data_IF_868323363936
#
_entry.id   IF_868323363936
#
_cell.length_a   1.000
_cell.length_b   1.000
_cell.length_c   1.000
_cell.angle_alpha   90.00
_cell.angle_beta   90.00
_cell.angle_gamma   90.00
#
_symmetry.space_group_name_H-M   'P 1'
#
loop_
_entity.id
_entity.type
_entity.pdbx_description
1 polymer ?
#
# COMPACT_ATOMS: atom_id res chain seq x y z
N UNK A 1 0.87 -0.86 -2.22
CA UNK A 1 -0.11 -1.40 -0.45
C UNK A 1 0.84 -1.89 0.26
N UNK A 2 0.79 -3.00 0.00
CA UNK A 2 1.85 -4.05 1.48
C UNK A 2 2.81 -3.47 1.84
N UNK A 3 3.46 -2.87 1.01
CA UNK A 3 5.11 -2.75 1.06
C UNK A 3 5.19 -0.82 1.89
N UNK A 4 3.76 -0.25 1.43
CA UNK A 4 3.51 0.77 2.38
C UNK A 4 3.36 0.83 3.84
N UNK A 5 2.16 -0.84 4.07
CA UNK A 5 2.26 -0.34 5.55
C UNK A 5 3.10 -1.31 5.97
N UNK A 6 4.15 -2.38 5.83
CA UNK A 6 5.50 -2.34 6.59
C UNK A 6 6.22 -0.99 6.69
N UNK A 7 6.74 -0.47 5.40
CA UNK A 7 7.60 1.18 6.08
C UNK A 7 6.48 1.49 6.99
N UNK A 8 5.18 1.72 7.13
CA UNK A 8 4.17 2.56 8.62
C UNK A 8 4.83 1.81 9.76
N UNK A 9 4.69 0.09 9.76
CA UNK A 9 4.61 -0.99 11.25
C UNK A 9 6.17 -0.34 11.05
N UNK A 10 7.20 -0.22 10.22
CA UNK A 10 8.48 -0.57 10.54
C UNK A 10 9.19 1.03 11.02
N UNK A 11 8.57 2.35 10.61
CA UNK A 11 8.67 3.61 11.10
C UNK A 11 7.93 3.60 12.71
N UNK A 12 6.52 3.03 12.91
CA UNK A 12 6.26 3.43 14.36
C UNK A 12 6.83 2.71 15.39
N UNK A 13 7.90 1.24 14.99
CA UNK A 13 8.57 0.44 15.70
C UNK A 13 9.88 1.58 16.08
N UNK A 14 10.42 2.51 15.16
CA UNK A 14 11.18 3.08 15.63
C UNK A 14 11.29 4.65 15.63
N UNK A 15 10.10 4.59 15.60
CA UNK A 15 9.45 5.92 16.47
C UNK A 15 8.86 5.85 17.90
N UNK A 16 8.77 4.64 18.46
CA UNK A 16 8.45 4.08 20.18
C UNK A 16 7.07 4.58 19.97
N UNK A 17 6.40 4.44 18.91
CA UNK A 17 4.78 4.87 18.58
C UNK A 17 3.80 3.44 18.87
N UNK A 18 3.21 3.08 20.00
CA UNK A 18 2.80 1.84 20.62
C UNK A 18 1.13 1.40 19.75
N UNK A 19 1.37 0.40 19.81
CA UNK A 19 -0.03 -0.10 18.71
C UNK A 19 -1.48 0.19 19.42
N UNK A 20 -2.44 0.30 19.80
CA UNK A 20 -3.31 0.20 20.26
C UNK A 20 -3.98 -1.21 20.93
N UNK A 21 -4.08 -1.88 19.62
CA UNK A 21 -4.96 -3.08 19.12
C UNK A 21 -3.89 -4.63 19.64
N UNK A 22 -3.67 -5.38 20.01
CA UNK A 22 -3.14 -6.10 20.17
C UNK A 22 -2.75 -7.22 18.87
N UNK A 23 -4.01 -7.62 17.81
CA UNK A 23 -4.28 -8.30 17.11
C UNK A 23 -2.98 -6.90 16.15
N UNK A 24 -3.15 -6.29 16.06
CA UNK A 24 -2.70 -5.33 14.93
C UNK A 24 -1.01 -4.98 15.28
N UNK A 25 -0.55 -5.57 16.52
CA UNK A 25 0.68 -5.85 16.82
C UNK A 25 1.32 -6.99 16.27
N UNK A 26 0.79 -8.57 16.23
CA UNK A 26 0.66 -9.60 15.75
C UNK A 26 0.77 -9.81 14.09
N UNK A 27 -0.28 -8.44 13.32
CA UNK A 27 -0.59 -8.36 12.39
C UNK A 27 0.75 -8.10 11.57
N UNK A 28 1.12 -6.81 12.42
CA UNK A 28 2.44 -6.39 11.81
C UNK A 28 3.90 -7.21 12.04
N UNK A 29 3.71 -7.61 12.99
CA UNK A 29 5.33 -8.85 12.89
C UNK A 29 4.97 -9.63 11.94
N UNK A 30 3.89 -10.53 11.14
CA UNK A 30 3.42 -10.97 10.42
C UNK A 30 3.90 -10.47 8.99
N UNK A 31 3.24 -9.32 9.10
CA UNK A 31 3.58 -8.51 8.08
C UNK A 31 5.09 -8.00 7.54
N UNK A 32 5.95 -7.74 8.48
CA UNK A 32 7.58 -7.39 8.39
C UNK A 32 8.20 -9.07 7.97
N UNK A 33 7.75 -9.93 8.95
CA UNK A 33 8.04 -11.09 8.30
C UNK A 33 8.14 -11.57 6.98
N UNK A 34 6.93 -11.14 6.10
CA UNK A 34 6.70 -11.46 4.78
C UNK A 34 7.17 -10.75 3.88
N UNK A 35 8.18 -11.73 3.04
CA UNK A 35 9.33 -11.19 1.92
C UNK A 35 9.16 -11.80 0.64
N UNK A 36 7.59 -12.67 0.37
CA UNK A 36 7.16 -12.84 -1.36
C UNK A 36 6.58 -11.90 -1.10
N UNK A 37 6.56 -10.51 -2.06
CA UNK A 37 5.60 -9.60 -2.81
C UNK A 37 5.14 -10.37 -4.40
N UNK A 38 6.31 -10.78 -4.69
CA UNK A 38 6.21 -12.03 -6.06
C UNK A 38 4.94 -12.35 -6.22
N UNK A 39 4.30 -13.70 -4.92
CA UNK A 39 3.32 -14.16 -4.50
C UNK A 39 1.89 -14.11 -4.49
N UNK A 40 2.05 -12.20 -4.11
CA UNK A 40 0.60 -11.78 -3.93
C UNK A 40 0.35 -11.33 -5.49
N UNK A 41 -0.89 -11.99 -6.04
CA UNK A 41 -1.74 -11.61 -6.96
C UNK A 41 -3.36 -11.29 -6.53
N UNK A 42 -3.94 -11.00 -7.62
CA UNK A 42 -5.53 -10.53 -7.29
C UNK A 42 -5.82 -11.50 -6.22
N UNK A 43 -5.64 -12.84 -6.67
CA UNK A 43 -6.58 -13.72 -5.97
C UNK A 43 -6.13 -13.75 -4.20
N UNK A 44 -5.01 -13.40 -4.06
CA UNK A 44 -4.40 -13.71 -2.83
C UNK A 44 -4.55 -12.27 -2.11
N UNK A 45 -4.36 -11.40 -2.70
CA UNK A 45 -4.16 -9.85 -2.32
C UNK A 45 -5.42 -9.50 -1.11
N UNK A 46 -6.70 -10.27 -1.41
CA UNK A 46 -8.16 -9.94 -0.83
C UNK A 46 -7.80 -10.33 0.65
N UNK A 47 -7.24 -11.18 0.68
CA UNK A 47 -6.75 -11.75 2.42
C UNK A 47 -6.22 -10.89 2.91
N UNK A 48 -5.26 -9.71 2.61
CA UNK A 48 -4.68 -8.79 3.40
C UNK A 48 -5.22 -7.91 3.29
N UNK A 49 -6.68 -7.36 2.59
CA UNK A 49 -7.93 -5.97 2.68
C UNK A 49 -7.87 -5.89 4.19
N UNK A 50 -8.72 -7.23 4.99
CA UNK A 50 -8.94 -7.02 6.48
C UNK A 50 -7.76 -6.54 6.84
N UNK A 51 -6.49 -7.68 7.39
CA UNK A 51 -5.05 -7.00 8.25
C UNK A 51 -4.69 -5.03 7.46
N UNK A 52 -4.49 -4.59 6.71
CA UNK A 52 -4.37 -3.51 5.84
C UNK A 52 -5.15 -2.82 7.21
N UNK A 53 -6.47 -2.83 6.72
CA UNK A 53 -7.62 -2.32 7.06
C UNK A 53 -7.44 -1.75 8.71
N UNK A 54 -7.39 -3.04 9.21
CA UNK A 54 -7.14 -3.15 10.99
C UNK A 54 -5.94 -2.37 11.31
N UNK A 55 -4.55 -2.22 10.93
CA UNK A 55 -3.31 -1.63 10.80
C UNK A 55 -3.92 0.00 10.32
N UNK A 56 -4.52 0.29 9.81
CA UNK A 56 -4.53 1.43 8.73
C UNK A 56 -5.82 2.28 9.95
N UNK A 57 -6.77 1.63 10.45
CA UNK A 57 -7.58 2.28 11.36
C UNK A 57 -6.83 2.54 12.90
N UNK A 58 -5.77 1.75 13.28
CA UNK A 58 -4.72 2.03 14.71
C UNK A 58 -4.47 2.99 14.66
N UNK A 59 -4.57 3.74 15.88
CA UNK A 59 -4.16 5.33 16.13
C UNK A 59 -2.57 5.50 15.99
N UNK A 60 -2.13 3.99 15.83
CA UNK A 60 -0.48 4.15 16.27
C UNK A 60 0.42 4.34 14.91
N UNK A 61 -0.65 3.66 13.56
CA UNK A 61 -0.59 3.39 12.54
C UNK A 61 -0.85 5.03 12.18
N UNK A 62 -1.67 5.87 12.57
CA UNK A 62 -1.94 7.16 12.00
C UNK A 62 -0.84 8.12 12.26
N UNK A 63 -0.72 8.07 13.89
CA UNK A 63 0.59 8.70 14.29
C UNK A 63 1.91 8.46 13.64
N UNK A 64 2.72 7.38 13.48
CA UNK A 64 3.25 7.12 12.38
C UNK A 64 2.82 7.85 11.06
N UNK A 65 1.86 8.03 10.32
CA UNK A 65 1.87 8.79 9.03
C UNK A 65 1.86 10.04 9.02
N UNK A 66 1.50 10.26 10.24
CA UNK A 66 1.12 12.06 10.52
C UNK A 66 3.12 12.64 10.40
N UNK A 67 4.15 11.44 10.55
CA UNK A 67 5.60 12.00 10.40
C UNK A 67 6.08 11.55 9.50
N UNK A 68 5.16 10.90 8.23
CA UNK A 68 5.51 10.41 7.49
C UNK A 68 6.91 11.17 6.41
N UNK A 69 7.21 12.13 6.59
CA UNK A 69 8.28 13.48 6.15
C UNK A 69 9.61 12.61 6.32
N UNK A 70 9.98 11.93 7.84
CA UNK A 70 10.57 11.64 8.10
C UNK A 70 11.39 10.41 7.43
N UNK A 71 10.48 9.58 6.72
CA UNK A 71 11.13 8.57 6.09
C UNK A 71 10.33 8.10 5.21
N UNK A 72 9.92 9.40 4.06
CA UNK A 72 9.97 9.51 2.90
C UNK A 72 8.85 8.56 2.07
N UNK A 73 7.77 8.31 3.15
CA UNK A 73 6.31 7.97 2.43
C UNK A 73 5.45 8.75 1.87
N UNK A 74 5.00 8.42 0.42
CA UNK A 74 4.20 9.24 -0.32
C UNK A 74 2.26 9.29 0.05
N UNK A 75 1.98 10.67 0.09
CA UNK A 75 0.51 11.12 0.05
C UNK A 75 -0.08 10.04 -0.31
N UNK A 76 -0.08 9.28 -1.38
CA UNK A 76 -1.25 8.57 -1.88
C UNK A 76 -1.23 7.14 -1.55
N UNK A 77 -0.71 7.05 -0.57
CA UNK A 77 -0.85 5.78 0.33
C UNK A 77 -2.00 5.58 1.36
N UNK A 78 -2.34 7.25 1.90
CA UNK A 78 -3.66 7.37 2.59
C UNK A 78 -4.56 7.12 1.88
N UNK A 79 -4.67 7.54 0.35
CA UNK A 79 -5.07 7.62 -0.44
C UNK A 79 -6.11 6.03 -0.90
N UNK A 80 -4.79 5.07 -0.90
CA UNK A 80 -5.35 3.74 -1.36
C UNK A 80 -5.95 2.95 0.29
N UNK A 81 -5.56 3.61 1.15
CA UNK A 81 -5.84 2.73 2.47
C UNK A 81 -7.48 3.14 2.84
N UNK A 82 -7.38 4.22 2.20
CA UNK A 82 -9.16 4.76 2.63
C UNK A 82 -10.07 4.27 1.80
N UNK A 83 -9.31 3.46 0.20
CA UNK A 83 -10.19 3.15 -0.46
C UNK A 83 -9.86 1.37 -0.15
N UNK A 84 -9.36 1.03 0.07
CA UNK A 84 -9.20 -0.83 0.73
C UNK A 84 -10.57 -1.24 0.25
N UNK A 85 -11.25 -1.15 1.05
CA UNK A 85 -12.86 -2.15 0.55
C UNK A 85 -12.86 -2.14 -1.04
N UNK A 86 -12.91 -1.55 -1.61
CA UNK A 86 -12.85 -1.09 -2.81
C UNK A 86 -11.75 -1.60 -3.64
N UNK A 87 -10.39 -1.09 -3.56
CA UNK A 87 -9.21 -1.96 -4.14
C UNK A 87 -9.05 -3.69 -3.54
N UNK A 88 -9.63 -4.25 -2.57
CA UNK A 88 -9.26 -5.46 -2.39
C UNK A 88 -10.66 -6.17 -3.01
N UNK A 89 -12.04 -5.55 -3.52
CA UNK A 89 -12.48 -6.68 -4.58
C UNK A 89 -12.20 -6.97 -5.62
N UNK A 90 -12.18 -8.47 -5.78
CA UNK A 90 -11.82 -9.35 -7.12
C UNK A 90 -12.16 -8.70 -8.09
N UNK A 91 -13.07 -8.06 -8.72
CA UNK A 91 -13.74 -7.15 -9.35
C UNK A 91 -13.55 -5.53 -9.40
N UNK A 92 -12.26 -5.31 -8.66
CA UNK A 92 -11.59 -4.30 -8.81
C UNK A 92 -11.07 -3.60 -10.12
N UNK A 93 -11.86 -2.63 -10.88
CA UNK A 93 -11.17 -1.80 -11.89
C UNK A 93 -10.99 -0.47 -11.57
N UNK A 94 -9.33 -0.07 -11.55
CA UNK A 94 -8.47 0.95 -11.49
C UNK A 94 -9.42 2.24 -12.17
N UNK A 95 -9.66 3.52 -11.05
CA UNK A 95 -10.32 4.38 -12.03
C UNK A 95 -9.24 5.36 -12.34
N UNK A 96 -9.57 6.59 -13.68
CA UNK A 96 -8.30 7.66 -13.52
C UNK A 96 -7.65 8.59 -13.05
N UNK A 97 -8.17 8.33 -11.72
CA UNK A 97 -7.33 9.19 -10.64
C UNK A 97 -6.34 7.75 -10.37
N UNK A 98 -6.93 6.85 -9.47
CA UNK A 98 -6.01 5.35 -9.01
C UNK A 98 -4.48 5.47 -9.98
N UNK A 99 -5.21 5.72 -11.77
CA UNK A 99 -3.96 5.64 -12.76
C UNK A 99 -3.28 6.96 -12.82
N UNK A 100 -3.64 7.95 -12.78
CA UNK A 100 -2.66 8.89 -12.50
C UNK A 100 -1.87 8.87 -11.38
N UNK A 101 -2.25 8.65 -9.99
CA UNK A 101 -1.37 8.71 -8.82
C UNK A 101 -0.82 7.78 -9.54
N UNK A 102 -0.72 6.34 -10.15
CA UNK A 102 0.57 5.30 -9.91
C UNK A 102 1.56 5.58 -11.05
N UNK A 103 0.93 6.62 -12.39
CA UNK A 103 2.17 7.48 -13.00
C UNK A 103 2.56 8.26 -12.26
N UNK A 104 2.55 9.05 -11.52
CA UNK A 104 2.91 10.12 -10.78
C UNK A 104 3.82 9.43 -10.10
N UNK A 105 3.76 8.79 -9.33
CA UNK A 105 4.64 7.89 -8.21
C UNK A 105 5.99 7.27 -9.01
N UNK A 106 5.50 5.99 -10.06
CA UNK A 106 6.67 5.98 -10.98
C UNK A 106 7.55 6.90 -11.31
N UNK A 107 6.51 8.08 -11.81
CA UNK A 107 7.60 9.03 -12.68
C UNK A 107 8.75 9.65 -11.54
N UNK A 108 8.29 10.08 -10.50
CA UNK A 108 9.50 10.52 -9.47
C UNK A 108 10.01 9.67 -8.99
N UNK A 109 10.23 8.20 -9.17
CA UNK A 109 11.13 7.20 -8.44
C UNK A 109 11.90 6.82 -9.73
N UNK A 110 11.72 7.60 -10.70
CA UNK A 110 13.13 7.22 -12.02
C UNK A 110 12.66 6.35 -12.33
N UNK A 111 11.65 5.03 -12.29
CA UNK A 111 11.51 3.88 -13.37
C UNK A 111 10.97 4.55 -15.09
N UNK A 112 11.64 5.09 -15.37
CA UNK A 112 10.94 5.65 -16.60
C UNK A 112 10.63 5.06 -17.52
N UNK A 113 11.70 4.05 -17.81
CA UNK A 113 11.46 3.31 -19.38
C UNK A 113 10.58 1.90 -19.32
N UNK A 114 10.15 1.83 -18.08
CA UNK A 114 10.01 0.48 -18.37
C UNK A 114 8.05 0.16 -18.48
N UNK A 115 7.75 1.55 -17.63
CA UNK A 115 6.66 1.65 -18.21
C UNK A 115 6.30 2.14 -19.03
N UNK A 116 6.19 2.75 -19.90
CA UNK A 116 5.74 3.10 -21.30
C UNK A 116 5.80 2.22 -21.94
N UNK A 117 6.66 1.01 -22.09
CA UNK A 117 6.46 -0.04 -23.06
C UNK A 117 4.92 -0.94 -22.50
N UNK A 118 5.26 -1.31 -21.25
CA UNK A 118 3.66 -1.79 -20.85
C UNK A 118 2.49 -1.38 -21.07
N UNK A 119 2.54 -0.01 -21.09
CA UNK A 119 1.25 1.37 -21.05
C UNK A 119 1.05 0.79 -22.66
N UNK A 120 1.94 0.98 -23.81
CA UNK A 120 1.30 0.77 -24.83
C UNK A 120 0.50 -0.32 -25.07
N UNK A 121 0.64 -1.43 -24.02
CA UNK A 121 0.11 -3.43 -24.08
C UNK A 121 -1.16 -2.81 -23.61
N UNK A 122 -1.22 -2.22 -22.42
CA UNK A 122 -2.17 -2.03 -21.65
C UNK A 122 -3.71 -1.11 -22.40
N UNK A 123 -2.98 -0.22 -23.04
CA UNK A 123 -4.20 0.50 -23.64
C UNK A 123 -4.72 -0.03 -24.71
N UNK A 124 -4.01 -1.03 -25.80
CA UNK A 124 -4.23 -2.28 -26.86
C UNK A 124 -5.32 -2.96 -25.81
N UNK A 125 -5.24 -3.41 -24.76
CA UNK A 125 -6.04 -4.54 -24.51
C UNK A 125 -7.31 -4.14 -23.79
N UNK A 126 -7.61 -2.69 -23.46
CA UNK A 126 -8.60 -1.99 -23.17
C UNK A 126 -9.47 -0.93 -24.24
N UNK A 127 -8.66 -1.28 -25.50
CA UNK A 127 -9.77 -0.71 -26.51
C UNK A 127 -9.93 -1.41 -27.86
#
# INVERSE_FOLDING_TARGET
>A
MIRGMRVLVDANRKLNIPLHNVHNRLAGDQLLLFDNFSAVDVHNFSDFGPILAGLWADPGIRAAFERRSEYQLTDSVAYFYNCLDRVSSPNYVPTQQVFLIYIFEDVLSGIYLFCIINFKLLICFIF
#
